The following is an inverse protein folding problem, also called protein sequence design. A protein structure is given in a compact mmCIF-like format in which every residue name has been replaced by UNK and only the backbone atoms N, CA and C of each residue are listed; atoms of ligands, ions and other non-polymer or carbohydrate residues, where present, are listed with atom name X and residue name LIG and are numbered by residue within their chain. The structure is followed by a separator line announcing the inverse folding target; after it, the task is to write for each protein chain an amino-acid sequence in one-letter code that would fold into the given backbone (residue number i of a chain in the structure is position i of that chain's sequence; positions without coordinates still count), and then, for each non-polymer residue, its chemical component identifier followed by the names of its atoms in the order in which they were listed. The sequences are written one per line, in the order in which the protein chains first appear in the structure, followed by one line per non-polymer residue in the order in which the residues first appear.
data_IF_331524216196
#
_entry.id   IF_331524216196
#
_cell.length_a   1.000
_cell.length_b   1.000
_cell.length_c   1.000
_cell.angle_alpha   90.00
_cell.angle_beta   90.00
_cell.angle_gamma   90.00
#
_symmetry.space_group_name_H-M   'P 1'
#
loop_
_entity.id
_entity.type
_entity.pdbx_description
1 polymer ?
#
# COMPACT_ATOMS: atom_id res chain seq x y z
N UNK A 1 -32.05 13.40 -8.63
CA UNK A 1 -31.71 12.45 -7.83
C UNK A 1 -30.26 12.35 -7.83
N UNK A 2 -29.78 13.05 -6.40
CA UNK A 2 -27.90 12.99 -6.40
C UNK A 2 -27.30 11.77 -6.07
N UNK A 3 -26.57 11.29 -6.78
CA UNK A 3 -26.03 10.02 -6.46
C UNK A 3 -25.19 10.71 -5.42
N UNK A 4 -25.06 10.42 -3.77
CA UNK A 4 -24.51 10.24 -2.47
C UNK A 4 -23.51 8.82 -2.65
N UNK A 5 -22.71 9.16 -3.76
CA UNK A 5 -21.00 8.52 -3.17
C UNK A 5 -20.84 8.21 -1.66
N UNK A 6 -21.96 7.33 -1.33
CA UNK A 6 -21.69 6.50 0.13
C UNK A 6 -19.87 6.45 -0.07
N UNK A 7 -19.12 6.99 0.68
CA UNK A 7 -17.47 6.91 1.30
C UNK A 7 -18.23 5.40 2.40
N UNK A 8 -18.42 4.37 2.14
CA UNK A 8 -18.70 3.39 2.86
C UNK A 8 -17.17 3.55 3.37
N UNK A 9 -16.79 3.94 4.99
CA UNK A 9 -16.07 3.69 5.91
C UNK A 9 -16.10 1.86 5.52
N UNK A 10 -14.18 2.02 5.52
CA UNK A 10 -13.66 0.72 4.71
C UNK A 10 -13.80 0.20 5.95
N UNK A 11 -15.17 -0.99 6.80
CA UNK A 11 -14.29 -1.28 8.01
C UNK A 11 -13.17 -2.02 7.75
N UNK A 12 -12.67 -1.59 8.90
CA UNK A 12 -10.77 -1.63 8.63
C UNK A 12 -11.18 -3.03 9.19
N UNK A 13 -10.83 -4.36 8.52
CA UNK A 13 -10.73 -5.38 8.47
C UNK A 13 -10.10 -6.26 9.88
N UNK A 14 -10.09 -7.00 10.11
CA UNK A 14 -9.62 -7.67 11.42
C UNK A 14 -8.60 -8.71 10.94
N UNK A 15 -7.86 -8.92 11.57
CA UNK A 15 -7.10 -9.84 11.28
C UNK A 15 -6.00 -9.59 10.17
N UNK A 16 -5.50 -10.76 9.68
CA UNK A 16 -4.55 -10.82 8.30
C UNK A 16 -4.65 -9.67 7.20
N UNK A 17 -6.24 -9.64 6.98
CA UNK A 17 -6.56 -9.05 5.55
C UNK A 17 -6.44 -7.61 6.23
N UNK A 18 -6.42 -7.13 7.51
CA UNK A 18 -6.60 -5.51 8.46
C UNK A 18 -4.65 -5.54 8.49
N UNK A 19 -3.89 -6.54 8.98
CA UNK A 19 -2.41 -5.84 8.49
C UNK A 19 -2.46 -5.56 7.43
N UNK A 20 -2.48 -6.27 5.82
CA UNK A 20 -2.34 -5.96 4.85
C UNK A 20 -2.99 -4.74 4.31
N UNK A 21 -4.12 -4.30 5.19
CA UNK A 21 -4.54 -2.92 4.41
C UNK A 21 -3.25 -1.71 5.11
N UNK A 22 -3.09 -1.99 6.66
CA UNK A 22 -2.38 -1.43 7.07
C UNK A 22 -0.80 -1.47 6.55
N UNK A 23 -0.08 -2.34 5.96
CA UNK A 23 1.24 -2.41 5.65
C UNK A 23 0.68 -1.54 3.83
N UNK A 24 -0.11 -1.28 3.24
CA UNK A 24 -0.39 -0.85 2.21
C UNK A 24 -0.76 0.52 2.24
N UNK A 25 -1.04 0.83 3.49
CA UNK A 25 -0.91 2.10 3.87
C UNK A 25 0.39 2.74 4.31
N UNK A 26 1.08 2.21 4.70
CA UNK A 26 2.17 2.56 4.91
C UNK A 26 3.42 1.99 3.29
N UNK A 27 3.33 2.17 2.82
CA UNK A 27 4.15 1.93 1.23
C UNK A 27 3.08 2.93 0.86
N UNK A 28 2.20 3.30 0.67
CA UNK A 28 1.33 4.61 -0.08
C UNK A 28 2.40 6.19 0.72
N UNK A 29 2.38 5.81 2.22
CA UNK A 29 2.84 6.90 2.84
C UNK A 29 4.54 7.11 2.87
N UNK A 30 5.01 6.12 2.56
CA UNK A 30 6.28 5.85 2.25
C UNK A 30 6.62 6.66 0.59
N UNK A 31 5.70 6.68 -0.29
CA UNK A 31 6.18 6.96 -1.44
C UNK A 31 5.67 8.43 -1.26
N UNK A 32 4.84 8.68 -0.63
CA UNK A 32 4.04 10.30 -0.50
C UNK A 32 5.80 11.02 -0.07
N UNK A 33 6.03 10.28 1.42
CA UNK A 33 7.23 11.00 2.03
C UNK A 33 8.46 11.13 1.11
N UNK A 34 8.68 9.94 0.22
CA UNK A 34 9.83 10.09 -0.74
C UNK A 34 9.36 11.24 -1.90
N UNK A 35 8.55 11.06 -2.40
CA UNK A 35 8.28 12.76 -3.60
C UNK A 35 8.34 13.34 -2.75
N UNK A 36 7.79 14.21 -1.80
CA UNK A 36 7.67 15.26 -0.86
C UNK A 36 9.18 15.39 -0.55
N UNK A 37 10.23 14.55 -0.20
CA UNK A 37 11.45 14.67 -0.08
C UNK A 37 12.58 14.82 -1.77
N UNK A 38 11.92 14.47 -2.37
CA UNK A 38 11.90 14.60 -4.39
C UNK A 38 11.97 16.02 -4.74
N UNK A 39 10.94 16.57 -4.07
CA UNK A 39 10.11 18.34 -4.72
C UNK A 39 11.17 19.50 -4.00
N UNK A 40 12.01 19.31 -3.08
CA UNK A 40 12.32 20.15 -1.80
C UNK A 40 13.08 20.72 -2.80
N UNK A 41 13.47 22.15 -2.20
CA UNK A 41 14.67 22.91 -3.14
C UNK A 41 16.42 22.68 -2.18
N UNK A 42 16.89 21.84 -2.83
CA UNK A 42 18.23 21.42 -2.73
C UNK A 42 19.26 22.00 -3.30
N UNK A 43 20.00 22.92 -2.57
CA UNK A 43 21.18 23.60 -3.47
C UNK A 43 22.39 22.74 -3.51
N UNK A 44 22.88 22.06 -3.61
CA UNK A 44 24.80 21.68 -3.59
C UNK A 44 24.28 20.53 -5.40
N UNK A 45 25.87 20.55 -5.65
CA UNK A 45 26.26 20.09 -6.32
C UNK A 45 26.12 18.21 -6.22
N UNK A 46 25.73 18.07 -4.96
CA UNK A 46 25.01 16.45 -4.68
C UNK A 46 24.02 16.05 -4.91
N UNK A 47 22.82 17.41 -5.19
CA UNK A 47 21.48 17.07 -5.48
C UNK A 47 21.11 16.70 -6.45
N UNK A 48 21.74 16.29 -7.09
CA UNK A 48 21.27 14.88 -8.61
C UNK A 48 21.79 13.90 -7.94
N UNK A 49 22.92 13.51 -7.18
CA UNK A 49 22.70 12.03 -7.17
C UNK A 49 21.60 11.97 -5.85
N UNK A 50 21.22 12.89 -4.80
CA UNK A 50 20.25 12.40 -4.14
C UNK A 50 19.31 12.30 -4.62
N UNK A 51 18.13 12.71 -5.58
CA UNK A 51 17.34 12.58 -6.22
C UNK A 51 17.26 11.49 -7.08
N UNK A 52 18.41 10.92 -7.65
CA UNK A 52 18.75 9.53 -8.61
C UNK A 52 18.18 8.26 -7.05
N UNK A 53 18.76 8.62 -5.82
CA UNK A 53 18.88 7.83 -4.79
C UNK A 53 17.36 7.72 -4.83
N UNK A 54 16.78 8.89 -4.66
CA UNK A 54 14.83 9.00 -4.22
C UNK A 54 14.15 8.23 -5.32
N UNK A 55 14.41 8.85 -6.71
CA UNK A 55 13.96 8.30 -7.60
C UNK A 55 13.77 6.65 -7.74
N UNK A 56 15.00 6.06 -7.65
CA UNK A 56 15.55 4.92 -7.03
C UNK A 56 14.43 3.89 -5.96
N UNK A 57 14.53 4.58 -4.64
CA UNK A 57 13.79 4.16 -3.59
C UNK A 57 12.30 4.40 -3.79
N UNK A 58 11.79 5.36 -4.60
CA UNK A 58 9.70 5.13 -4.91
C UNK A 58 9.68 4.01 -6.38
N UNK A 59 10.80 3.62 -6.95
CA UNK A 59 10.74 2.93 -8.14
C UNK A 59 10.52 1.53 -6.88
N UNK A 60 11.65 1.18 -6.62
CA UNK A 60 11.78 -0.36 -5.16
C UNK A 60 9.98 -0.18 -4.42
N UNK A 61 10.08 0.75 -3.76
CA UNK A 61 8.87 0.60 -2.92
C UNK A 61 7.34 0.92 -3.98
N UNK A 62 7.20 0.89 -5.10
CA UNK A 62 5.77 0.21 -5.78
C UNK A 62 6.19 -0.95 -6.53
N UNK A 63 7.36 -1.15 -5.98
CA UNK A 63 7.54 -2.76 -6.61
C UNK A 63 6.86 -3.88 -5.32
N UNK A 64 6.47 -3.22 -3.76
CA UNK A 64 5.69 -3.64 -2.70
C UNK A 64 3.97 -3.95 -3.24
N UNK A 65 3.45 -2.96 -4.22
CA UNK A 65 2.01 -2.70 -4.55
C UNK A 65 1.25 -3.93 -5.04
N UNK A 66 2.21 -4.74 -5.98
CA UNK A 66 1.92 -6.02 -6.56
C UNK A 66 1.93 -7.20 -6.09
N UNK A 67 3.07 -7.11 -4.90
CA UNK A 67 2.72 -8.26 -3.47
C UNK A 67 1.79 -8.43 -2.81
N UNK A 68 1.59 -6.81 -2.43
CA UNK A 68 0.75 -6.33 -1.01
C UNK A 68 -0.78 -7.39 -1.86
N UNK A 69 -1.00 -6.84 -3.54
CA UNK A 69 -2.47 -7.41 -3.97
C UNK A 69 -2.42 -8.90 -4.27
N UNK A 70 -0.99 -9.45 -4.67
CA UNK A 70 -0.77 -10.61 -4.70
C UNK A 70 -1.15 -11.76 -2.80
N UNK A 71 -0.51 -10.68 -2.18
CA UNK A 71 -0.98 -11.19 -0.90
C UNK A 71 -2.26 -11.41 -0.41
N UNK A 72 -2.98 -10.50 -0.24
CA UNK A 72 -4.48 -10.21 -0.39
C UNK A 72 -5.45 -11.24 -0.72
N UNK A 73 -4.72 -11.19 -2.54
CA UNK A 73 -5.71 -12.02 -2.83
C UNK A 73 -5.74 -13.75 -2.78
N UNK A 74 -4.61 -14.13 -1.82
CA UNK A 74 -4.19 -15.61 -1.62
C UNK A 74 -4.77 -15.51 -0.10
N UNK A 75 -5.11 -14.57 0.41
CA UNK A 75 -5.88 -14.60 1.80
C UNK A 75 -7.24 -14.56 1.69
N UNK A 76 -7.71 -14.16 0.88
CA UNK A 76 -9.26 -14.27 0.44
C UNK A 76 -9.25 -15.56 -0.26
N UNK A 77 -8.38 -16.12 -1.01
CA UNK A 77 -8.76 -17.18 -1.25
C UNK A 77 -8.66 -18.38 -0.73
N UNK A 78 -7.91 -18.38 0.57
CA UNK A 78 -7.77 -19.46 1.93
C UNK A 78 -8.70 -18.81 2.61
N UNK A 79 -9.25 -17.89 2.77
CA UNK A 79 -10.79 -17.73 3.56
C UNK A 79 -11.96 -18.12 2.96
N UNK A 80 -12.12 -18.05 1.99
CA UNK A 80 -13.54 -18.80 0.55
C UNK A 80 -13.38 -19.82 0.91
N UNK A 81 -12.05 -20.30 0.68
CA UNK A 81 -11.94 -21.90 0.94
C UNK A 81 -11.90 -22.60 2.08
N UNK A 82 -11.80 -22.12 3.37
CA UNK A 82 -11.93 -22.17 4.33
C UNK A 82 -13.71 -22.57 5.08
N UNK A 83 -13.99 -21.26 4.54
CA UNK A 83 -15.85 -21.03 5.00
C UNK A 83 -16.11 -22.38 3.72
N UNK A 84 -16.41 -22.49 2.39
CA UNK A 84 -16.40 -23.63 2.15
C UNK A 84 -16.34 -24.62 2.75
N UNK A 85 -15.49 -25.02 3.47
CA UNK A 85 -15.22 -26.23 4.20
C UNK A 85 -15.24 -26.48 5.51
N UNK A 86 -16.38 -25.07 5.76
CA UNK A 86 -17.20 -25.21 7.29
C UNK A 86 -16.25 -25.59 8.25
N UNK A 87 -15.15 -25.23 8.25
CA UNK A 87 -13.93 -25.03 9.57
C UNK A 87 -13.88 -24.13 10.67
N UNK A 88 -13.72 -24.80 11.69
CA UNK A 88 -14.31 -23.90 12.71
C UNK A 88 -12.72 -22.82 12.82
N UNK A 89 -12.73 -21.68 13.73
CA UNK A 89 -11.67 -20.75 14.05
C UNK A 89 -10.78 -21.37 15.06
#
# INVERSE_FOLDING_TARGET
MSFMEQCTDSQVRGGLPGELDRVRGHVSDAVLALRRARVGSWVSDASAGYHQILDDQIALVRRLGPLIDAADSSVRAAQTARDQAGLPW
#
